data_IF_956571654299
#
_entry.id   IF_956571654299
#
_cell.length_a   1.000
_cell.length_b   1.000
_cell.length_c   1.000
_cell.angle_alpha   90.00
_cell.angle_beta   90.00
_cell.angle_gamma   90.00
#
_symmetry.space_group_name_H-M   'P 1'
#
loop_
_entity.id
_entity.type
_entity.pdbx_description
1 polymer ?
#
# COMPACT_ATOMS: atom_id res chain seq x y z
N UNK A 1 -6.27 5.12 -20.26
CA UNK A 1 -7.86 5.80 -20.37
C UNK A 1 -8.02 5.26 -21.59
N UNK A 2 -9.88 4.60 -21.21
CA UNK A 2 -10.23 3.63 -22.39
C UNK A 2 -11.56 4.46 -22.86
N UNK A 3 -11.44 4.76 -24.30
CA UNK A 3 -11.94 5.57 -24.74
C UNK A 3 -13.31 4.75 -25.61
N UNK A 4 -14.63 4.96 -25.44
CA UNK A 4 -16.05 3.89 -25.84
C UNK A 4 -16.57 4.61 -27.19
N UNK A 5 -16.58 3.95 -27.92
CA UNK A 5 -16.64 4.75 -29.46
C UNK A 5 -18.33 3.95 -29.69
N UNK A 6 -19.63 4.62 -29.89
CA UNK A 6 -20.93 4.08 -29.95
C UNK A 6 -21.44 4.50 -31.69
N UNK A 7 -20.66 3.71 -32.50
CA UNK A 7 -21.59 4.17 -33.83
C UNK A 7 -22.91 3.05 -34.25
N UNK A 8 -24.11 3.77 -35.04
CA UNK A 8 -24.70 4.05 -35.60
C UNK A 8 -24.73 3.93 -36.98
N UNK A 9 -24.35 2.90 -37.83
CA UNK A 9 -23.93 2.92 -39.58
C UNK A 9 -25.31 2.56 -40.70
N UNK A 10 -25.41 3.75 -41.16
CA UNK A 10 -27.19 3.32 -41.86
C UNK A 10 -26.02 3.04 -43.65
N UNK A 11 -26.67 2.11 -44.49
CA UNK A 11 -26.51 2.24 -45.76
C UNK A 11 -25.31 0.91 -45.81
N UNK A 12 -24.76 1.22 -46.82
CA UNK A 12 -23.56 0.22 -47.64
C UNK A 12 -22.41 0.30 -46.89
N UNK A 13 -21.86 -0.70 -46.94
CA UNK A 13 -20.54 -1.52 -46.01
C UNK A 13 -19.44 0.34 -46.72
N UNK A 14 -18.46 0.70 -46.33
CA UNK A 14 -17.41 1.92 -46.85
C UNK A 14 -16.30 2.27 -46.19
N UNK A 15 -15.30 2.59 -46.24
CA UNK A 15 -13.81 3.43 -45.24
C UNK A 15 -14.75 5.05 -44.55
N UNK A 16 -14.46 4.78 -43.73
CA UNK A 16 -15.00 6.43 -42.92
C UNK A 16 -13.25 6.66 -42.04
N UNK A 17 -12.78 8.13 -42.11
CA UNK A 17 -11.45 8.62 -41.83
C UNK A 17 -12.39 9.37 -40.50
N UNK A 18 -11.27 9.11 -39.75
CA UNK A 18 -12.09 9.78 -38.27
C UNK A 18 -10.97 10.56 -37.72
N UNK A 19 -10.59 11.96 -37.92
CA UNK A 19 -9.70 12.72 -37.47
C UNK A 19 -9.90 13.25 -36.31
N UNK A 20 -8.47 13.20 -35.35
CA UNK A 20 -7.68 13.66 -33.95
C UNK A 20 -8.50 13.22 -33.02
N UNK A 21 -8.59 11.56 -32.84
CA UNK A 21 -9.78 10.58 -32.54
C UNK A 21 -8.88 10.65 -30.54
N UNK A 22 -7.58 11.10 -30.52
CA UNK A 22 -7.25 10.84 -29.07
C UNK A 22 -6.41 11.56 -28.85
N UNK A 23 -6.54 11.96 -27.43
CA UNK A 23 -5.79 13.32 -26.49
C UNK A 23 -4.15 13.17 -27.14
N UNK A 24 -3.73 14.33 -27.06
CA UNK A 24 -2.42 14.92 -26.94
C UNK A 24 -1.95 13.99 -26.30
N UNK A 25 -0.48 13.63 -25.92
CA UNK A 25 0.49 12.61 -25.19
C UNK A 25 -0.25 11.45 -25.18
N UNK A 26 -0.84 11.11 -25.96
CA UNK A 26 -1.47 9.74 -25.36
C UNK A 26 -1.19 8.84 -26.63
N UNK A 27 -0.71 7.13 -26.19
CA UNK A 27 -0.13 6.36 -27.45
C UNK A 27 -1.30 5.12 -26.90
N UNK A 28 -1.92 4.45 -28.22
CA UNK A 28 -2.70 3.57 -28.29
C UNK A 28 -1.97 2.01 -27.80
N UNK A 29 -2.57 1.45 -26.74
CA UNK A 29 -1.85 0.59 -26.25
C UNK A 29 -3.09 -1.09 -26.92
N UNK A 30 -4.28 -1.02 -27.40
CA UNK A 30 -4.84 -1.82 -27.53
C UNK A 30 -6.13 -1.43 -28.31
N UNK A 31 -6.54 -2.04 -29.14
CA UNK A 31 -8.27 -1.92 -29.91
C UNK A 31 -8.75 -3.38 -30.13
N UNK A 32 -10.30 -2.92 -29.53
CA UNK A 32 -11.04 -3.94 -29.25
C UNK A 32 -12.50 -3.79 -30.40
N UNK A 33 -12.85 -4.53 -31.05
CA UNK A 33 -13.57 -3.70 -32.26
C UNK A 33 -13.74 -5.04 -33.14
N UNK A 34 -15.21 -5.16 -33.31
CA UNK A 34 -15.55 -5.99 -34.37
C UNK A 34 -15.46 -5.64 -36.18
N UNK A 35 -15.22 -4.39 -36.12
CA UNK A 35 -15.16 -3.56 -37.01
C UNK A 35 -13.33 -3.66 -37.15
N UNK A 36 -13.14 -3.56 -38.57
CA UNK A 36 -11.64 -3.12 -38.83
C UNK A 36 -11.45 -1.91 -39.04
N UNK A 37 -10.16 -1.99 -37.72
CA UNK A 37 -9.63 -0.11 -36.87
C UNK A 37 -8.16 -0.42 -37.75
N UNK A 38 -7.78 0.88 -37.85
CA UNK A 38 -6.61 1.13 -38.42
C UNK A 38 -6.11 2.53 -37.92
N UNK A 39 -5.32 2.10 -37.24
CA UNK A 39 -4.43 3.23 -36.91
C UNK A 39 -3.95 4.37 -37.66
N UNK A 40 -3.68 5.17 -37.50
CA UNK A 40 -3.08 6.29 -39.13
C UNK A 40 -2.26 7.21 -38.07
N UNK A 41 -1.30 7.96 -39.00
CA UNK A 41 -0.40 9.01 -38.57
C UNK A 41 -1.50 9.89 -37.55
N UNK A 42 -0.81 10.94 -36.90
CA UNK A 42 -1.45 12.36 -36.47
C UNK A 42 -3.03 11.33 -35.64
N UNK A 43 -2.92 10.26 -34.97
CA UNK A 43 -4.24 9.40 -34.26
C UNK A 43 -5.15 9.65 -35.11
N UNK A 44 -5.48 9.83 -36.54
CA UNK A 44 -6.40 9.69 -37.27
C UNK A 44 -6.91 8.07 -37.00
N UNK A 45 -8.12 7.35 -37.71
CA UNK A 45 -8.06 6.14 -37.69
C UNK A 45 -9.23 5.99 -38.88
N UNK A 46 -8.58 4.99 -39.40
CA UNK A 46 -9.30 4.59 -40.99
C UNK A 46 -10.45 2.95 -40.21
N UNK A 47 -11.60 3.19 -40.43
CA UNK A 47 -12.41 2.28 -39.81
C UNK A 47 -13.04 1.84 -41.05
N UNK A 48 -13.62 0.60 -41.22
CA UNK A 48 -14.28 -0.07 -42.19
C UNK A 48 -15.88 -0.78 -41.97
N UNK A 49 -16.31 0.42 -41.93
CA UNK A 49 -18.21 0.42 -41.12
C UNK A 49 -18.58 -0.66 -42.00
N UNK A 50 -19.86 -1.03 -41.45
CA UNK A 50 -21.16 -1.57 -42.17
C UNK A 50 -22.11 -1.28 -41.14
N UNK A 51 -23.45 -1.70 -41.94
CA UNK A 51 -24.88 -1.30 -41.37
C UNK A 51 -24.53 -2.25 -39.99
N UNK A 52 -25.37 -1.57 -38.94
CA UNK A 52 -25.69 -2.02 -37.52
C UNK A 52 -25.21 -0.98 -36.79
N UNK A 53 -25.46 -1.19 -35.55
CA UNK A 53 -24.74 -0.89 -33.88
C UNK A 53 -23.27 -1.68 -34.31
N UNK A 54 -22.66 -0.74 -33.46
CA UNK A 54 -20.66 -1.03 -33.41
C UNK A 54 -20.34 -0.52 -32.39
N UNK A 55 -19.30 -1.00 -31.34
CA UNK A 55 -19.40 -0.29 -30.30
C UNK A 55 -17.45 -0.50 -30.92
N UNK A 56 -16.61 0.44 -30.70
CA UNK A 56 -15.21 0.42 -30.65
C UNK A 56 -14.47 0.99 -29.17
N UNK A 57 -13.76 -0.26 -28.47
CA UNK A 57 -13.03 0.06 -27.59
C UNK A 57 -11.65 0.54 -27.73
N UNK A 58 -10.97 1.59 -27.26
CA UNK A 58 -9.59 1.79 -27.54
C UNK A 58 -8.71 2.15 -26.09
N UNK A 59 -7.92 1.40 -25.48
CA UNK A 59 -6.87 1.72 -25.00
C UNK A 59 -5.95 2.28 -24.95
N UNK A 60 -5.41 3.65 -24.38
CA UNK A 60 -4.77 4.24 -24.49
C UNK A 60 -4.03 4.72 -22.83
N UNK A 61 -2.50 4.88 -23.37
CA UNK A 61 -1.49 5.51 -22.06
C UNK A 61 -1.33 7.10 -22.31
N UNK A 62 -0.97 7.73 -21.18
CA UNK A 62 -0.69 9.19 -21.55
C UNK A 62 1.15 8.66 -20.97
N UNK A 63 1.60 9.41 -22.13
CA UNK A 63 2.92 9.45 -21.88
C UNK A 63 3.81 10.06 -20.29
N UNK A 64 3.03 11.31 -20.34
CA UNK A 64 3.34 11.84 -18.90
C UNK A 64 2.56 11.86 -18.28
N UNK A 65 2.98 12.68 -16.85
CA UNK A 65 1.39 13.07 -15.75
C UNK A 65 0.97 13.30 -16.13
N UNK A 66 -0.70 13.66 -16.39
CA UNK A 66 -1.45 14.51 -17.08
C UNK A 66 -1.82 15.53 -15.92
N UNK A 67 -1.68 16.97 -15.88
CA UNK A 67 -2.47 17.93 -15.08
C UNK A 67 -3.28 18.80 -14.88
N UNK A 68 -3.12 18.72 -16.56
CA UNK A 68 -4.88 19.42 -17.40
C UNK A 68 -4.97 18.63 -18.89
N UNK A 69 -6.16 18.21 -18.74
CA UNK A 69 -6.28 18.12 -20.26
C UNK A 69 -7.42 18.93 -21.29
N UNK A 70 -7.13 19.23 -22.24
CA UNK A 70 -8.17 19.73 -22.81
C UNK A 70 -8.25 18.84 -23.75
N UNK A 71 -9.92 18.85 -23.99
CA UNK A 71 -10.41 17.80 -24.95
C UNK A 71 -10.55 18.69 -26.36
N UNK A 72 -9.45 18.75 -27.14
CA UNK A 72 -9.10 19.43 -28.49
C UNK A 72 -9.45 17.97 -29.43
N UNK A 73 -9.79 16.99 -29.40
CA UNK A 73 -9.92 15.45 -30.22
C UNK A 73 -11.52 15.72 -30.09
N UNK A 74 -12.15 14.44 -31.05
CA UNK A 74 -12.80 14.10 -31.86
C UNK A 74 -14.30 14.13 -30.86
N UNK A 75 -14.50 15.18 -30.66
CA UNK A 75 -15.95 15.66 -29.67
C UNK A 75 -16.70 16.74 -30.38
N UNK A 76 -18.00 16.15 -30.65
CA UNK A 76 -19.23 16.77 -31.62
C UNK A 76 -19.28 18.22 -30.66
N UNK A 77 -20.13 18.36 -29.70
CA UNK A 77 -20.23 18.85 -28.51
C UNK A 77 -19.89 19.08 -26.71
N UNK A 78 -20.29 17.50 -26.67
CA UNK A 78 -19.63 16.85 -25.31
C UNK A 78 -19.93 15.51 -25.38
N UNK A 79 -18.92 14.96 -24.28
CA UNK A 79 -18.91 13.91 -23.70
C UNK A 79 -19.48 13.40 -22.65
N UNK A 80 -19.32 12.20 -22.37
CA UNK A 80 -19.20 11.78 -20.79
C UNK A 80 -18.13 11.15 -20.34
N UNK A 81 -17.58 11.25 -19.32
CA UNK A 81 -16.16 10.71 -18.78
C UNK A 81 -16.18 10.04 -17.36
N UNK A 82 -15.91 9.18 -17.23
CA UNK A 82 -16.42 8.39 -16.27
C UNK A 82 -15.05 8.03 -15.54
N UNK A 83 -14.97 8.61 -14.32
CA UNK A 83 -13.31 8.46 -13.56
C UNK A 83 -13.33 7.44 -12.55
N UNK A 84 -12.71 6.77 -12.94
CA UNK A 84 -11.92 5.63 -11.90
C UNK A 84 -11.01 6.17 -11.08
N UNK A 85 -11.11 6.84 -9.65
CA UNK A 85 -10.15 7.22 -8.80
C UNK A 85 -9.36 5.42 -8.26
N UNK A 86 -8.09 6.11 -8.53
CA UNK A 86 -7.06 4.96 -7.74
C UNK A 86 -6.13 5.55 -6.61
N UNK A 87 -7.16 5.76 -5.83
CA UNK A 87 -6.30 6.83 -4.40
C UNK A 87 -5.08 6.10 -4.12
N UNK A 88 -4.80 4.97 -3.89
CA UNK A 88 -3.80 4.09 -3.60
C UNK A 88 -2.52 4.84 -4.93
N UNK A 89 -2.90 5.13 -5.62
CA UNK A 89 -1.23 6.22 -6.52
C UNK A 89 -1.63 7.49 -6.00
N UNK A 90 -2.89 7.95 -6.53
CA UNK A 90 -2.88 9.46 -6.23
C UNK A 90 -3.99 9.56 -5.85
N UNK A 91 -4.18 10.47 -5.25
CA UNK A 91 -5.73 11.63 -4.92
C UNK A 91 -5.64 12.91 -5.58
N UNK A 92 -6.56 12.73 -6.79
CA UNK A 92 -6.90 13.67 -7.52
C UNK A 92 -8.71 14.46 -7.59
N UNK A 93 -8.67 15.19 -7.62
CA UNK A 93 -9.93 16.04 -7.47
C UNK A 93 -9.95 16.55 -9.12
N UNK A 94 -11.37 16.33 -9.90
CA UNK A 94 -11.60 16.94 -11.17
C UNK A 94 -12.42 18.02 -10.74
N UNK A 95 -11.97 19.42 -11.63
CA UNK A 95 -12.25 20.65 -11.61
C UNK A 95 -12.51 21.11 -13.00
N UNK A 96 -13.00 21.90 -12.88
CA UNK A 96 -14.08 22.35 -14.34
C UNK A 96 -14.91 22.07 -14.76
N UNK A 97 -15.17 20.82 -14.14
CA UNK A 97 -16.51 19.98 -15.10
C UNK A 97 -17.53 19.85 -14.30
N UNK A 98 -18.56 19.54 -14.74
CA UNK A 98 -19.81 18.82 -13.50
C UNK A 98 -20.54 17.56 -14.31
N UNK A 99 -21.18 17.32 -12.92
CA UNK A 99 -21.07 15.58 -12.43
C UNK A 99 -22.21 15.76 -12.73
N UNK A 100 -22.21 14.34 -13.83
CA UNK A 100 -23.62 13.67 -13.98
C UNK A 100 -23.98 12.35 -13.81
N UNK A 101 -25.41 12.22 -13.03
CA UNK A 101 -25.55 10.40 -13.07
C UNK A 101 -25.11 9.66 -14.34
N UNK A 102 -24.41 8.54 -13.78
CA UNK A 102 -23.94 7.74 -14.38
C UNK A 102 -25.13 6.79 -15.68
N UNK A 103 -26.23 6.38 -14.50
CA UNK A 103 -27.20 5.92 -14.93
C UNK A 103 -28.34 6.40 -15.74
N UNK A 104 -28.03 7.63 -15.94
CA UNK A 104 -28.85 8.40 -16.91
C UNK A 104 -28.45 8.92 -17.77
N UNK A 105 -27.26 9.10 -18.02
CA UNK A 105 -25.86 9.77 -19.04
C UNK A 105 -25.69 8.75 -20.36
N UNK A 106 -25.84 7.69 -20.16
CA UNK A 106 -25.89 6.94 -21.88
C UNK A 106 -23.93 6.14 -21.34
N UNK A 107 -23.78 5.86 -19.93
CA UNK A 107 -22.61 5.49 -19.60
C UNK A 107 -22.62 3.96 -20.00
N UNK A 108 -21.70 2.64 -20.19
CA UNK A 108 -21.71 1.80 -20.69
C UNK A 108 -22.01 1.09 -19.10
N UNK A 109 -22.25 -0.37 -18.64
CA UNK A 109 -22.81 -0.80 -17.55
C UNK A 109 -21.46 -0.89 -16.89
N UNK A 110 -19.96 -1.59 -17.32
CA UNK A 110 -19.42 -1.31 -16.50
C UNK A 110 -18.62 0.15 -15.68
N UNK A 111 -18.80 1.01 -16.05
CA UNK A 111 -18.55 2.08 -16.27
C UNK A 111 -19.50 3.15 -15.01
N UNK A 112 -20.38 2.46 -14.94
CA UNK A 112 -21.94 3.00 -14.17
C UNK A 112 -21.25 3.25 -12.82
N UNK A 113 -20.94 2.49 -12.16
CA UNK A 113 -20.09 2.21 -11.10
C UNK A 113 -19.30 3.68 -10.53
N UNK A 114 -18.61 4.21 -11.66
CA UNK A 114 -17.28 5.22 -11.19
C UNK A 114 -18.33 6.75 -11.42
N UNK A 115 -18.12 7.88 -10.44
CA UNK A 115 -18.39 9.07 -10.89
C UNK A 115 -18.32 9.74 -12.41
N UNK A 116 -19.57 10.27 -12.86
CA UNK A 116 -19.28 10.75 -14.50
C UNK A 116 -19.45 12.00 -14.51
N UNK A 117 -19.01 12.81 -15.11
CA UNK A 117 -18.87 14.23 -15.71
C UNK A 117 -18.95 14.36 -17.26
N UNK A 118 -19.87 15.56 -17.08
CA UNK A 118 -20.23 16.39 -18.97
C UNK A 118 -19.23 16.80 -19.14
N UNK A 119 -18.00 16.58 -19.99
CA UNK A 119 -17.18 17.59 -20.62
C UNK A 119 -17.44 17.81 -22.00
N UNK A 120 -17.14 19.49 -22.25
CA UNK A 120 -17.47 20.33 -23.47
C UNK A 120 -16.29 20.44 -24.48
N UNK A 121 -16.24 20.22 -25.35
CA UNK A 121 -15.59 20.70 -26.67
C UNK A 121 -14.50 21.80 -25.89
N UNK A 122 -12.80 21.47 -25.92
CA UNK A 122 -12.50 22.56 -25.45
C UNK A 122 -12.76 23.07 -23.98
N UNK A 123 -13.56 22.52 -23.62
CA UNK A 123 -13.38 22.77 -21.74
C UNK A 123 -12.04 21.79 -21.16
N UNK A 124 -11.27 23.41 -20.82
CA UNK A 124 -10.50 22.21 -19.46
C UNK A 124 -10.57 21.39 -18.53
N UNK A 125 -10.05 20.46 -18.23
CA UNK A 125 -10.17 19.83 -17.09
C UNK A 125 -9.23 19.60 -16.35
N UNK A 126 -9.54 20.12 -15.33
CA UNK A 126 -7.86 19.90 -14.35
C UNK A 126 -7.84 19.16 -13.15
N UNK A 127 -7.21 18.40 -13.10
CA UNK A 127 -6.43 17.11 -12.10
C UNK A 127 -6.02 17.74 -11.31
N UNK A 128 -6.39 18.01 -10.86
CA UNK A 128 -5.92 19.12 -9.00
C UNK A 128 -5.94 17.53 -8.55
N UNK A 129 -4.25 17.73 -8.39
CA UNK A 129 -3.55 16.72 -7.23
C UNK A 129 -3.65 17.52 -5.87
N UNK A 130 -4.72 16.83 -5.08
CA UNK A 130 -4.90 17.64 -3.77
C UNK A 130 -3.82 16.93 -3.56
N UNK A 131 -3.08 15.56 -3.39
CA UNK A 131 -2.44 15.11 -2.70
C UNK A 131 -1.44 13.99 -3.20
N UNK A 132 -0.08 13.87 -3.62
CA UNK A 132 0.65 12.85 -4.00
C UNK A 132 0.48 11.38 -2.88
N UNK A 133 -0.36 10.48 -2.61
CA UNK A 133 -0.10 9.66 -2.07
C UNK A 133 -0.85 10.45 -0.01
N UNK A 134 -1.39 9.45 0.62
CA UNK A 134 -1.50 9.67 1.77
C UNK A 134 -0.95 10.28 2.70
N UNK A 135 -1.50 11.09 3.37
CA UNK A 135 -0.58 11.84 4.32
C UNK A 135 0.39 11.36 5.36
N UNK A 136 -0.67 10.07 6.20
CA UNK A 136 0.65 9.38 7.24
C UNK A 136 -0.61 7.99 6.88
N UNK A 137 -0.46 6.83 6.39
CA UNK A 137 -0.70 5.84 6.91
C UNK A 137 -0.93 5.79 8.22
N UNK A 138 -2.09 4.97 9.29
CA UNK A 138 -2.01 4.72 10.47
C UNK A 138 -0.95 4.24 10.81
N UNK A 139 -0.31 4.95 12.10
CA UNK A 139 0.88 4.34 12.51
C UNK A 139 0.85 3.19 12.96
N UNK A 140 1.89 2.55 12.68
CA UNK A 140 2.35 1.21 12.74
C UNK A 140 1.27 0.56 13.86
N UNK A 141 0.89 -0.35 14.00
CA UNK A 141 0.25 -1.07 15.60
C UNK A 141 1.06 -2.34 15.72
N UNK A 142 2.35 -2.76 16.34
CA UNK A 142 2.42 -3.92 16.66
C UNK A 142 2.67 -4.08 17.99
N UNK A 143 2.78 -5.60 18.08
CA UNK A 143 2.79 -5.44 19.75
C UNK A 143 3.76 -7.12 19.66
N UNK A 144 4.41 -7.18 20.55
CA UNK A 144 5.55 -8.02 21.04
C UNK A 144 5.15 -8.88 21.93
N UNK A 145 5.27 -10.23 21.60
CA UNK A 145 5.31 -11.26 23.31
C UNK A 145 6.83 -11.88 22.72
N UNK A 146 7.21 -11.78 24.06
CA UNK A 146 8.82 -12.10 23.99
C UNK A 146 9.27 -13.52 25.10
N UNK A 147 9.65 -14.41 24.75
CA UNK A 147 10.44 -15.01 25.63
C UNK A 147 11.83 -15.28 25.75
N UNK A 148 12.58 -15.31 26.92
CA UNK A 148 14.08 -15.08 27.00
C UNK A 148 14.23 -16.58 27.79
N UNK A 149 14.98 -16.94 28.03
CA UNK A 149 16.14 -17.94 28.19
C UNK A 149 17.57 -17.30 28.64
N UNK A 150 17.75 -17.04 29.64
CA UNK A 150 18.82 -17.12 30.30
C UNK A 150 20.15 -18.10 30.29
N UNK A 151 21.27 -17.91 29.90
CA UNK A 151 21.82 -19.32 29.64
C UNK A 151 22.82 -19.52 31.07
N UNK A 152 22.55 -21.19 31.35
CA UNK A 152 23.09 -21.29 32.91
C UNK A 152 24.43 -20.69 33.04
N UNK A 153 25.48 -20.54 31.98
CA UNK A 153 26.21 -19.74 32.42
C UNK A 153 26.70 -18.67 32.86
N UNK A 154 25.28 -17.95 32.47
CA UNK A 154 25.02 -16.45 32.65
C UNK A 154 25.90 -15.42 31.41
N UNK A 155 25.99 -15.98 30.40
CA UNK A 155 26.75 -15.16 29.40
C UNK A 155 26.00 -14.44 28.35
N UNK A 156 24.28 -14.66 28.38
CA UNK A 156 23.64 -13.85 27.72
C UNK A 156 21.76 -14.60 27.70
N UNK A 157 21.37 -14.38 26.66
CA UNK A 157 19.97 -14.88 26.12
C UNK A 157 19.60 -15.25 25.34
N UNK A 158 19.13 -16.96 25.29
CA UNK A 158 17.92 -16.78 23.42
C UNK A 158 16.91 -16.16 24.27
N UNK A 159 16.72 -15.98 22.85
CA UNK A 159 14.97 -14.67 22.49
C UNK A 159 14.44 -15.32 21.60
N UNK A 160 12.99 -15.40 21.51
CA UNK A 160 11.94 -15.93 20.83
C UNK A 160 11.17 -14.73 20.67
N UNK A 161 10.92 -14.34 19.65
CA UNK A 161 9.84 -13.18 19.21
C UNK A 161 8.37 -13.79 18.57
N UNK A 162 7.36 -13.21 19.28
CA UNK A 162 6.03 -13.44 18.40
C UNK A 162 5.72 -11.97 17.93
N UNK A 163 5.70 -11.57 16.94
CA UNK A 163 5.22 -9.91 16.63
C UNK A 163 4.04 -10.22 15.86
N UNK A 164 2.73 -9.16 16.23
CA UNK A 164 1.60 -9.19 15.55
C UNK A 164 1.17 -7.97 15.33
N UNK A 165 0.32 -7.60 14.44
CA UNK A 165 -0.23 -6.14 13.86
C UNK A 165 -0.45 -5.94 12.81
N UNK A 166 -0.39 -4.51 12.63
CA UNK A 166 -0.59 -3.88 11.44
C UNK A 166 0.69 -2.97 10.72
N UNK A 167 1.37 -3.42 9.65
CA UNK A 167 2.20 -2.19 9.54
C UNK A 167 2.22 -1.50 7.85
N UNK A 168 2.00 -0.56 8.07
CA UNK A 168 1.38 0.74 7.12
C UNK A 168 2.64 1.61 6.41
N UNK A 169 3.79 1.38 7.46
CA UNK A 169 5.02 2.47 6.91
C UNK A 169 5.87 1.31 6.85
N UNK A 170 7.43 1.47 5.88
CA UNK A 170 8.32 0.90 6.15
C UNK A 170 8.45 -0.68 5.68
N UNK A 171 9.03 -1.27 4.60
CA UNK A 171 8.70 -2.46 4.36
C UNK A 171 9.60 -3.31 4.84
N UNK A 172 10.65 -2.65 5.78
CA UNK A 172 11.79 -3.35 5.96
C UNK A 172 11.73 -3.77 8.00
N UNK A 173 11.79 -4.68 8.81
CA UNK A 173 11.82 -5.05 10.09
C UNK A 173 13.46 -5.10 10.39
N UNK A 174 14.69 -4.54 10.80
CA UNK A 174 15.77 -4.59 11.18
C UNK A 174 15.47 -4.68 12.95
N UNK A 175 16.57 -5.45 13.14
CA UNK A 175 17.17 -5.57 14.04
C UNK A 175 17.96 -4.91 15.28
N UNK A 176 18.14 -4.39 16.02
CA UNK A 176 19.09 -3.80 16.35
C UNK A 176 20.68 -4.15 16.87
N UNK A 177 21.95 -3.73 16.05
CA UNK A 177 23.29 -3.97 16.44
C UNK A 177 23.32 -5.18 17.99
N UNK A 178 22.90 -4.71 18.85
CA UNK A 178 23.09 -5.63 20.36
C UNK A 178 22.24 -6.99 20.11
N UNK A 179 21.65 -7.02 19.32
CA UNK A 179 20.63 -8.45 19.04
C UNK A 179 21.33 -9.07 17.83
N UNK A 180 21.93 -10.44 18.09
CA UNK A 180 21.86 -11.12 16.81
C UNK A 180 20.85 -12.02 16.10
N UNK A 181 19.96 -11.48 14.99
CA UNK A 181 19.39 -12.34 14.68
C UNK A 181 19.37 -13.56 13.88
N UNK A 182 19.26 -14.39 14.03
CA UNK A 182 19.15 -16.01 14.01
C UNK A 182 18.23 -16.74 12.96
N UNK A 183 17.02 -16.67 12.90
CA UNK A 183 16.36 -16.91 12.23
C UNK A 183 14.46 -16.17 12.06
N UNK A 184 13.56 -15.59 11.33
CA UNK A 184 12.41 -15.06 11.23
C UNK A 184 11.62 -15.39 10.17
N UNK A 185 10.59 -15.96 10.19
CA UNK A 185 9.37 -16.56 9.34
C UNK A 185 8.50 -15.37 9.91
N UNK A 186 7.54 -15.10 8.66
CA UNK A 186 6.18 -14.51 8.57
C UNK A 186 4.96 -15.67 7.95
N UNK A 187 4.04 -15.32 8.47
CA UNK A 187 2.69 -16.29 8.56
C UNK A 187 3.28 -17.99 8.48
N UNK A 188 4.11 -18.45 9.03
CA UNK A 188 4.61 -19.47 9.24
C UNK A 188 5.46 -19.55 7.75
N UNK A 189 5.88 -18.92 7.09
CA UNK A 189 7.15 -18.65 6.06
C UNK A 189 8.52 -18.49 6.31
N UNK A 190 9.54 -18.90 6.56
CA UNK A 190 11.05 -18.69 6.62
C UNK A 190 10.94 -17.56 5.90
N UNK A 191 11.71 -16.43 6.08
CA UNK A 191 12.27 -15.03 5.57
C UNK A 191 13.85 -15.36 5.19
N UNK A 192 14.33 -14.56 4.29
CA UNK A 192 15.52 -14.38 4.13
C UNK A 192 15.98 -12.81 4.83
N UNK A 193 17.06 -13.35 6.09
CA UNK A 193 17.64 -12.32 6.58
C UNK A 193 18.41 -11.89 5.57
N UNK A 194 19.05 -9.98 5.67
CA UNK A 194 19.32 -9.18 4.78
C UNK A 194 20.41 -8.31 5.47
N UNK A 195 21.73 -7.85 5.54
CA UNK A 195 21.99 -7.04 6.19
C UNK A 195 22.44 -5.26 5.42
N UNK A 196 21.98 -4.64 6.14
CA UNK A 196 21.65 -2.86 5.70
C UNK A 196 22.10 -2.45 6.69
N UNK A 197 23.39 -1.58 6.27
CA UNK A 197 24.01 -0.55 7.26
C UNK A 197 24.45 -0.98 8.86
N UNK A 198 24.99 -2.35 8.58
CA UNK A 198 25.31 -3.42 9.47
C UNK A 198 24.21 -3.71 10.34
N UNK A 199 22.58 -3.66 10.22
CA UNK A 199 21.76 -4.28 10.95
C UNK A 199 21.15 -5.22 9.65
N UNK A 200 21.00 -6.36 10.69
CA UNK A 200 20.26 -7.83 9.87
C UNK A 200 18.72 -7.07 9.99
N UNK A 201 18.16 -8.09 9.12
CA UNK A 201 16.58 -7.82 9.10
C UNK A 201 15.76 -8.44 8.25
N UNK A 202 14.44 -8.12 7.53
CA UNK A 202 13.89 -8.87 6.64
C UNK A 202 13.14 -7.97 6.02
N UNK A 203 12.27 -8.28 4.62
CA UNK A 203 11.75 -7.69 4.27
C UNK A 203 10.21 -8.23 4.09
N UNK A 204 8.85 -7.22 4.41
CA UNK A 204 7.85 -7.57 5.03
C UNK A 204 7.24 -6.60 3.32
N UNK A 205 6.01 -8.04 3.04
CA UNK A 205 5.29 -7.63 1.65
C UNK A 205 3.33 -7.35 2.41
N UNK A 206 3.37 -7.32 3.64
CA UNK A 206 1.85 -7.49 3.55
C UNK A 206 2.05 -6.40 4.60
N UNK A 207 0.22 -5.96 4.74
CA UNK A 207 -0.29 -5.50 5.79
C UNK A 207 -0.41 -5.60 7.21
N UNK A 208 -0.75 -6.97 7.27
CA UNK A 208 -0.97 -7.32 8.54
C UNK A 208 0.55 -8.38 8.70
N UNK A 209 1.12 -8.32 9.83
CA UNK A 209 2.13 -8.63 10.24
C UNK A 209 1.84 -10.39 11.32
N UNK A 210 2.44 -11.34 10.94
CA UNK A 210 2.39 -12.09 12.01
C UNK A 210 3.69 -13.13 11.79
N UNK A 211 4.56 -12.43 12.31
CA UNK A 211 6.19 -12.54 12.89
C UNK A 211 6.94 -13.53 14.24
N UNK A 212 7.45 -14.67 13.43
CA UNK A 212 8.33 -15.76 14.59
C UNK A 212 9.37 -14.81 14.50
N UNK A 213 10.53 -14.63 15.57
CA UNK A 213 11.97 -14.59 15.41
C UNK A 213 12.65 -15.12 16.58
N UNK A 214 14.01 -15.87 15.65
CA UNK A 214 15.07 -16.43 16.92
C UNK A 214 15.86 -15.71 16.95
N UNK A 215 16.35 -15.39 18.24
CA UNK A 215 17.46 -14.04 18.18
C UNK A 215 18.65 -14.54 19.17
N UNK A 216 19.78 -13.73 19.50
CA UNK A 216 20.77 -13.94 20.48
C UNK A 216 21.15 -12.65 21.16
N UNK A 217 20.93 -12.44 22.40
CA UNK A 217 21.75 -11.42 22.91
C UNK A 217 22.79 -12.02 24.11
N UNK A 218 24.15 -11.20 23.98
CA UNK A 218 25.45 -11.50 24.57
C UNK A 218 25.83 -10.72 24.94
N UNK A 219 25.14 -9.72 25.51
CA UNK A 219 25.66 -8.37 26.31
C UNK A 219 25.38 -8.73 27.17
N UNK A 220 25.52 -7.63 28.21
CA UNK A 220 25.17 -7.60 29.94
C UNK A 220 23.74 -7.84 30.24
N UNK A 221 24.17 -9.38 31.08
CA UNK A 221 22.85 -10.16 30.99
C UNK A 221 21.48 -8.80 32.13
N UNK A 222 22.34 -7.99 32.70
CA UNK A 222 21.36 -6.57 33.60
C UNK A 222 21.17 -5.88 32.68
N UNK A 223 21.16 -5.68 31.67
CA UNK A 223 20.84 -4.51 30.99
C UNK A 223 20.41 -5.36 29.27
N UNK A 224 18.90 -5.33 29.67
CA UNK A 224 18.15 -5.75 28.48
C UNK A 224 17.34 -5.18 27.45
N UNK A 225 17.79 -4.50 25.84
CA UNK A 225 16.62 -4.14 25.13
C UNK A 225 15.31 -4.34 25.34
N UNK A 226 14.42 -3.34 25.54
CA UNK A 226 13.40 -3.46 25.87
C UNK A 226 12.40 -4.42 24.39
N UNK A 227 12.73 -3.90 23.60
CA UNK A 227 11.93 -4.22 22.13
C UNK A 227 12.98 -4.85 21.28
N UNK A 228 14.52 -4.32 20.98
CA UNK A 228 15.42 -5.20 20.15
C UNK A 228 15.27 -4.89 18.73
N UNK A 229 14.04 -4.51 18.29
CA UNK A 229 13.81 -4.05 16.80
C UNK A 229 14.47 -2.55 16.99
N UNK A 230 14.16 -2.14 15.76
CA UNK A 230 14.54 -0.97 15.09
C UNK A 230 12.91 -0.26 14.50
N UNK A 231 11.92 -0.31 15.40
CA UNK A 231 10.88 -0.18 15.07
C UNK A 231 9.98 0.25 16.41
N UNK A 232 8.94 1.25 16.34
CA UNK A 232 8.37 1.35 17.66
C UNK A 232 6.66 0.19 18.33
N UNK A 233 7.28 -0.14 19.10
CA UNK A 233 6.03 -0.97 19.35
C UNK A 233 4.78 -0.78 20.54
N UNK A 234 3.59 -0.73 19.58
CA UNK A 234 2.59 -0.27 20.90
C UNK A 234 2.12 -0.84 22.29
N UNK A 235 2.85 -2.29 22.13
CA UNK A 235 2.69 -3.30 23.87
C UNK A 235 4.45 -4.61 23.26
N UNK A 236 4.57 -4.49 24.62
CA UNK A 236 5.83 -5.24 24.76
C UNK A 236 5.34 -6.06 26.33
N UNK A 237 5.14 -7.40 25.80
CA UNK A 237 5.23 -8.34 27.03
C UNK A 237 6.87 -9.27 26.78
N UNK A 238 7.08 -9.68 27.93
CA UNK A 238 8.19 -10.53 28.03
C UNK A 238 8.14 -11.42 29.32
N UNK A 239 8.33 -12.92 28.88
CA UNK A 239 8.28 -13.30 30.03
C UNK A 239 10.17 -13.59 29.82
N UNK A 240 10.58 -13.73 31.06
CA UNK A 240 12.18 -14.31 31.26
C UNK A 240 12.11 -15.80 32.35
N UNK A 241 12.63 -16.13 31.88
CA UNK A 241 12.81 -17.90 32.38
C UNK A 241 14.26 -17.81 32.44
N UNK A 242 14.29 -18.17 33.96
CA UNK A 242 15.70 -18.38 34.70
C UNK A 242 15.96 -20.30 34.95
N UNK A 243 17.11 -20.00 34.38
CA UNK A 243 17.90 -21.96 35.20
C UNK A 243 18.19 -21.20 36.49
N UNK A 244 18.40 -22.61 36.72
CA UNK A 244 18.18 -22.93 38.35
C UNK A 244 19.37 -22.47 38.84
N UNK A 245 19.53 -22.01 40.14
CA UNK A 245 20.68 -21.14 40.35
C UNK A 245 20.00 -19.35 40.57
N UNK A 246 19.35 -19.11 39.74
CA UNK A 246 19.12 -17.84 39.04
C UNK A 246 18.07 -17.41 40.17
N UNK A 247 18.07 -15.63 40.25
CA UNK A 247 16.81 -15.18 40.57
C UNK A 247 16.54 -13.57 40.26
N UNK A 248 15.54 -13.27 39.84
CA UNK A 248 15.58 -11.57 39.29
C UNK A 248 15.28 -10.81 40.87
N UNK A 249 16.30 -10.30 41.28
CA UNK A 249 16.24 -9.52 42.18
C UNK A 249 15.28 -8.06 42.29
N UNK A 250 15.37 -7.92 41.12
CA UNK A 250 14.32 -6.19 40.45
C UNK A 250 14.68 -6.24 39.42
N UNK A 251 13.54 -5.68 38.59
CA UNK A 251 14.09 -4.81 37.39
C UNK A 251 13.16 -3.11 36.97
N UNK A 252 13.87 -2.67 36.30
CA UNK A 252 13.14 -1.16 36.14
C UNK A 252 12.96 -1.23 34.42
N UNK A 253 12.58 0.16 34.45
CA UNK A 253 12.45 0.63 33.02
C UNK A 253 11.13 -0.29 32.68
N UNK A 254 10.14 -0.67 33.22
CA UNK A 254 8.93 -1.60 33.04
C UNK A 254 7.66 -1.19 33.47
N UNK A 255 6.48 -1.31 33.02
CA UNK A 255 5.39 -0.71 33.57
C UNK A 255 5.02 -1.66 34.95
N UNK A 256 5.14 -3.10 34.53
CA UNK A 256 4.66 -4.33 35.45
C UNK A 256 5.29 -5.11 35.52
N UNK A 257 5.87 -5.26 36.70
CA UNK A 257 6.56 -6.80 36.72
C UNK A 257 6.08 -7.61 37.80
N UNK A 258 5.72 -9.04 37.47
CA UNK A 258 5.59 -10.07 38.65
C UNK A 258 6.89 -10.50 38.10
N UNK A 259 6.92 -11.49 40.10
CA UNK A 259 7.89 -12.29 40.46
C UNK A 259 9.20 -11.79 40.81
N UNK A 260 9.48 -10.45 40.82
CA UNK A 260 10.99 -10.18 40.79
C UNK A 260 10.95 -10.22 42.57
N UNK A 261 12.50 -10.21 43.13
CA UNK A 261 12.69 -10.78 44.80
C UNK A 261 11.97 -9.09 45.11
N UNK A 262 12.52 -8.18 45.14
CA UNK A 262 11.69 -6.77 45.52
C UNK A 262 10.66 -6.57 45.37
N UNK A 263 9.87 -7.00 43.80
CA UNK A 263 8.26 -7.06 43.57
C UNK A 263 7.08 -7.15 44.57
N UNK A 264 8.06 -8.60 45.66
CA UNK A 264 6.88 -8.89 46.21
C UNK A 264 6.90 -8.45 47.44
N UNK A 265 7.82 -7.37 48.25
CA UNK A 265 8.19 -6.35 49.02
C UNK A 265 6.62 -5.25 48.49
N UNK A 266 5.47 -4.81 48.92
CA UNK A 266 5.09 -3.62 49.16
C UNK A 266 5.64 -2.74 49.56
N UNK A 267 5.24 -1.15 49.27
CA UNK A 267 6.28 -0.43 49.95
C UNK A 267 6.09 0.31 51.30
N UNK A 268 4.84 -0.64 52.10
CA UNK A 268 4.60 -0.33 53.22
C UNK A 268 5.20 -1.87 54.29
N UNK A 269 5.87 -2.42 53.27
CA UNK A 269 7.11 -3.26 54.68
C UNK A 269 8.45 -2.33 54.63
N UNK A 270 9.02 -1.25 54.52
CA UNK A 270 9.75 -0.60 54.52
C UNK A 270 9.29 0.66 55.98
N UNK A 271 8.13 0.71 56.47
CA UNK A 271 7.66 1.17 57.24
C UNK A 271 7.46 0.85 58.18
N UNK A 272 7.37 -0.60 58.92
CA UNK A 272 7.03 -0.87 60.43
C UNK A 272 7.78 -1.95 60.24
N UNK A 273 8.73 -2.01 61.31
CA UNK A 273 9.01 -2.38 62.42
C UNK A 273 10.08 -1.25 63.06
N UNK A 274 10.21 -1.58 64.54
CA UNK A 274 10.24 -0.52 65.54
C UNK A 274 11.66 -0.86 66.18
#
# INVERSE_FOLDING_TARGET
>A
MTHWFQLSVSGRSREVYVKNVLPDNSTIMAIDSKLPVQPEQNKHLRIHVRTGEWIIKINTRFTESVQRLTPNFFLQESEIWSFNAQPHLRMIRLNGIQGVDPKNSGVPLEWQSYPAYRVKANQPVTFQEQHRGDPEPPPDQLSIQRSLWLDFDGNGYTIHDKINGTINKNWRLNMTPLIKLGRASVSGRDQLLTEFENQSGIEIRTGHLDLTADSRYSNRISQLPAIGWDHSMNNVCAHLNLPPGWRLLAASGIDTVKGSWLGRWRLLDFFWHC
#
